data_IF_185055942768
#
_entry.id   IF_185055942768
#
_cell.length_a   1.000
_cell.length_b   1.000
_cell.length_c   1.000
_cell.angle_alpha   90.00
_cell.angle_beta   90.00
_cell.angle_gamma   90.00
#
_symmetry.space_group_name_H-M   'P 1'
#
loop_
_entity.id
_entity.type
_entity.pdbx_description
1 polymer ?
#
# COMPACT_ATOMS: atom_id res chain seq x y z
N UNK A 1 43.09 -41.43 1.13
CA UNK A 1 43.57 -41.25 2.54
C UNK A 1 44.14 -39.80 2.96
N UNK A 2 43.61 -39.45 3.72
CA UNK A 2 43.34 -39.11 5.43
C UNK A 2 44.85 -38.57 5.61
N UNK A 3 45.16 -37.31 6.71
CA UNK A 3 44.30 -36.65 7.07
C UNK A 3 45.18 -35.66 8.17
N UNK A 4 44.63 -34.39 8.24
CA UNK A 4 44.47 -34.05 9.78
C UNK A 4 46.41 -33.29 10.09
N UNK A 5 46.03 -32.45 10.65
CA UNK A 5 45.98 -31.55 11.80
C UNK A 5 44.91 -30.35 11.95
N UNK A 6 44.25 -30.43 12.82
CA UNK A 6 43.17 -29.19 13.59
C UNK A 6 43.80 -28.94 14.65
N UNK A 7 44.11 -27.81 15.35
CA UNK A 7 43.70 -27.64 16.87
C UNK A 7 43.79 -26.13 16.47
N UNK A 8 42.39 -25.68 16.32
CA UNK A 8 41.59 -25.51 18.07
C UNK A 8 41.78 -24.36 19.00
N UNK A 9 41.52 -23.24 19.17
CA UNK A 9 40.43 -22.46 20.07
C UNK A 9 39.91 -20.69 19.68
N UNK A 10 38.56 -20.48 19.81
CA UNK A 10 37.88 -20.62 20.80
C UNK A 10 38.16 -20.03 21.95
N UNK A 11 37.28 -18.76 22.21
CA UNK A 11 36.26 -18.41 22.57
C UNK A 11 36.33 -17.00 22.77
N UNK A 12 35.07 -15.87 22.44
CA UNK A 12 33.95 -16.09 23.51
C UNK A 12 32.79 -14.89 23.36
N UNK A 13 31.63 -15.43 23.61
CA UNK A 13 30.69 -14.25 23.52
C UNK A 13 30.74 -12.45 23.76
N UNK A 14 29.81 -12.34 23.19
CA UNK A 14 28.82 -11.11 23.76
C UNK A 14 28.74 -9.84 23.35
N UNK A 15 28.07 -9.36 22.26
CA UNK A 15 27.60 -8.25 22.70
C UNK A 15 26.21 -8.14 21.26
N UNK A 16 25.63 -7.88 22.31
CA UNK A 16 23.96 -8.15 21.63
C UNK A 16 23.43 -6.35 20.95
N UNK A 17 22.68 -6.54 19.32
CA UNK A 17 22.61 -5.23 18.38
C UNK A 17 22.44 -4.32 18.77
N UNK A 18 22.59 -3.27 19.10
CA UNK A 18 22.68 -2.08 18.89
C UNK A 18 22.58 -0.65 18.29
N UNK A 19 21.35 -0.24 17.91
CA UNK A 19 21.38 1.22 17.53
C UNK A 19 21.56 1.38 16.14
N UNK A 20 20.79 0.89 15.27
CA UNK A 20 20.35 2.42 14.15
C UNK A 20 18.51 2.30 13.64
N UNK A 21 17.98 1.53 14.60
CA UNK A 21 16.51 1.67 14.52
C UNK A 21 16.73 3.52 15.15
N UNK A 22 16.96 4.29 13.71
CA UNK A 22 17.06 6.14 13.78
C UNK A 22 15.60 5.99 12.63
N UNK A 23 14.78 6.27 12.93
CA UNK A 23 13.80 7.61 12.33
C UNK A 23 13.33 7.27 10.36
N UNK A 24 12.57 6.07 10.85
CA UNK A 24 11.67 6.24 9.43
C UNK A 24 10.11 5.88 9.98
N UNK A 25 9.80 6.10 11.55
CA UNK A 25 8.61 6.25 11.32
C UNK A 25 8.03 7.29 11.79
N UNK A 26 7.46 7.51 10.65
CA UNK A 26 6.47 8.93 10.20
C UNK A 26 6.51 8.82 8.40
N UNK A 27 6.38 8.08 7.77
CA UNK A 27 6.45 7.66 6.41
C UNK A 27 6.07 6.31 5.77
N UNK A 28 5.95 5.39 6.89
CA UNK A 28 5.73 3.93 6.26
C UNK A 28 4.52 3.82 5.95
N UNK A 29 4.46 3.47 4.77
CA UNK A 29 3.36 3.37 4.17
C UNK A 29 2.67 4.58 3.42
N UNK A 30 2.95 4.96 2.56
CA UNK A 30 2.15 6.18 1.79
C UNK A 30 0.63 5.08 1.44
N UNK A 31 -0.17 5.48 2.19
CA UNK A 31 -1.68 4.57 2.49
C UNK A 31 -1.68 4.16 1.06
N UNK A 32 -2.00 3.20 0.37
CA UNK A 32 -2.52 2.83 -1.00
C UNK A 32 -3.70 2.86 -0.46
N UNK A 33 -4.45 4.17 -1.66
CA UNK A 33 -5.98 4.19 -1.59
C UNK A 33 -6.75 2.67 -2.14
N UNK A 34 -5.94 1.92 -2.55
CA UNK A 34 -6.05 0.88 -3.38
C UNK A 34 -5.96 -0.51 -2.26
N UNK A 35 -6.64 -1.44 -2.24
CA UNK A 35 -6.47 -2.57 -1.01
C UNK A 35 -5.61 -3.26 -1.40
N UNK A 36 -4.72 -3.48 -0.58
CA UNK A 36 -3.57 -4.33 -0.57
C UNK A 36 -3.86 -5.96 -1.86
N UNK A 37 -2.71 -5.46 -2.94
CA UNK A 37 -3.02 -6.98 -3.85
C UNK A 37 -3.90 -6.08 -5.20
N UNK A 38 -4.40 -5.45 -5.00
CA UNK A 38 -5.47 -4.85 -5.86
C UNK A 38 -4.81 -4.17 -7.64
N UNK A 39 -3.76 -3.10 -7.36
CA UNK A 39 -3.40 -3.17 -8.43
C UNK A 39 -2.48 -4.22 -8.98
N UNK A 40 -1.58 -5.28 -8.38
CA UNK A 40 -1.15 -6.00 -8.93
C UNK A 40 -2.34 -6.73 -9.78
N UNK A 41 -3.68 -7.23 -9.19
CA UNK A 41 -4.55 -7.75 -9.96
C UNK A 41 -5.04 -7.11 -10.90
N UNK A 42 -4.88 -5.60 -11.27
CA UNK A 42 -5.05 -4.95 -12.36
C UNK A 42 -4.58 -4.94 -13.17
N UNK A 43 -3.00 -4.75 -12.82
CA UNK A 43 -2.10 -4.86 -13.78
C UNK A 43 -1.99 -6.36 -14.55
N UNK A 44 -1.83 -7.31 -13.93
CA UNK A 44 -2.26 -8.76 -14.43
C UNK A 44 -3.42 -9.12 -15.24
N UNK A 45 -5.00 -8.61 -14.81
CA UNK A 45 -6.30 -8.45 -16.15
C UNK A 45 -6.05 -7.52 -17.34
N UNK A 46 -4.89 -5.86 -16.99
CA UNK A 46 -4.89 -5.87 -18.34
C UNK A 46 -3.92 -6.30 -19.31
N UNK A 47 -2.89 -6.92 -18.80
CA UNK A 47 -1.61 -7.60 -19.68
C UNK A 47 -2.50 -8.80 -20.19
N UNK A 48 -3.18 -9.64 -19.53
CA UNK A 48 -4.39 -10.57 -20.52
C UNK A 48 -4.95 -9.71 -21.40
N UNK A 49 -5.92 -8.73 -21.24
CA UNK A 49 -6.57 -7.65 -22.38
C UNK A 49 -5.67 -7.43 -23.58
N UNK A 50 -4.58 -6.64 -23.30
CA UNK A 50 -3.03 -6.42 -24.02
C UNK A 50 -2.78 -7.73 -25.10
N UNK A 51 -3.04 -8.54 -24.44
CA UNK A 51 -2.56 -9.68 -25.21
C UNK A 51 -3.38 -10.24 -26.35
N UNK A 52 -5.00 -10.05 -25.88
CA UNK A 52 -6.21 -10.43 -26.83
C UNK A 52 -6.60 -9.58 -27.68
N UNK A 53 -6.27 -8.23 -27.25
CA UNK A 53 -6.28 -7.49 -28.58
C UNK A 53 -5.58 -7.45 -29.77
N UNK A 54 -4.86 -8.05 -30.06
CA UNK A 54 -4.60 -8.65 -31.48
C UNK A 54 -5.71 -9.45 -32.57
N UNK A 55 -6.18 -10.60 -31.54
CA UNK A 55 -7.37 -11.13 -32.22
C UNK A 55 -8.40 -10.56 -32.38
N UNK A 56 -9.02 -10.17 -31.08
CA UNK A 56 -10.68 -9.56 -31.17
C UNK A 56 -10.24 -8.11 -30.30
N UNK A 57 -10.05 -6.96 -30.89
CA UNK A 57 -10.06 -5.72 -30.98
C UNK A 57 -11.16 -4.68 -30.44
N UNK A 58 -12.56 -5.44 -30.47
CA UNK A 58 -13.82 -4.91 -29.66
C UNK A 58 -13.72 -5.50 -28.72
N UNK A 59 -13.94 -6.49 -28.39
CA UNK A 59 -13.59 -7.38 -27.31
C UNK A 59 -13.20 -7.44 -26.11
N UNK A 60 -11.36 -6.80 -26.60
CA UNK A 60 -10.74 -6.44 -25.06
C UNK A 60 -11.00 -4.73 -25.47
N UNK A 61 -11.26 -4.29 -26.18
CA UNK A 61 -12.07 -2.77 -25.47
C UNK A 61 -12.98 -3.07 -24.67
N UNK A 62 -13.83 -3.53 -24.91
CA UNK A 62 -14.93 -3.59 -23.53
C UNK A 62 -14.42 -3.65 -22.42
N UNK A 63 -13.42 -5.23 -22.44
CA UNK A 63 -12.85 -6.14 -21.56
C UNK A 63 -12.31 -4.68 -20.60
N UNK A 64 -11.71 -4.17 -21.43
CA UNK A 64 -10.43 -2.76 -20.53
C UNK A 64 -11.59 -1.73 -20.03
N UNK A 65 -12.77 -1.16 -20.75
CA UNK A 65 -13.49 -0.81 -20.03
C UNK A 65 -14.21 -1.23 -19.13
N UNK A 66 -14.76 -1.97 -18.99
CA UNK A 66 -15.11 -2.98 -17.84
C UNK A 66 -14.13 -2.95 -16.43
N UNK A 67 -13.13 -3.44 -16.49
CA UNK A 67 -11.37 -3.49 -15.94
C UNK A 67 -11.46 -1.89 -15.28
N UNK A 68 -11.64 -1.04 -15.95
CA UNK A 68 -11.77 0.71 -15.71
C UNK A 68 -12.75 1.05 -14.73
N UNK A 69 -13.99 0.56 -15.12
CA UNK A 69 -14.96 0.55 -14.50
C UNK A 69 -14.82 0.02 -12.93
N UNK A 70 -14.49 -1.30 -13.11
CA UNK A 70 -14.18 -1.97 -11.88
C UNK A 70 -13.41 -0.94 -10.88
N UNK A 71 -12.17 -0.78 -11.28
CA UNK A 71 -11.06 0.24 -10.71
C UNK A 71 -11.66 1.17 -9.78
N UNK A 72 -12.76 1.65 -10.32
CA UNK A 72 -13.03 2.93 -10.16
C UNK A 72 -13.90 3.11 -9.12
N UNK A 73 -14.52 1.68 -9.24
CA UNK A 73 -15.46 1.68 -7.98
C UNK A 73 -14.83 1.17 -6.89
N UNK A 74 -14.06 -0.07 -7.09
CA UNK A 74 -13.28 0.14 -6.16
C UNK A 74 -12.42 0.78 -5.27
N UNK A 75 -11.97 1.77 -6.16
CA UNK A 75 -10.76 3.03 -5.91
C UNK A 75 -12.62 3.71 -5.21
N UNK A 76 -13.50 4.46 -5.95
CA UNK A 76 -14.31 5.01 -4.67
C UNK A 76 -15.10 4.72 -3.15
N UNK A 77 -15.03 3.24 -3.24
CA UNK A 77 -15.09 2.71 -2.10
C UNK A 77 -13.91 2.59 -1.24
N UNK A 78 -13.00 2.47 -1.22
CA UNK A 78 -11.53 2.66 -0.25
C UNK A 78 -12.05 3.96 0.31
N UNK A 79 -12.40 5.25 -0.92
CA UNK A 79 -11.64 6.29 -0.30
C UNK A 79 -13.26 6.76 0.31
N UNK A 80 -14.18 6.48 0.28
CA UNK A 80 -15.23 6.33 1.26
C UNK A 80 -15.41 5.97 2.25
N UNK A 81 -14.79 4.88 2.64
CA UNK A 81 -14.25 4.00 3.50
C UNK A 81 -13.59 4.72 4.72
N UNK A 82 -12.30 5.36 3.62
CA UNK A 82 -11.46 6.19 4.68
C UNK A 82 -11.91 7.90 5.21
N UNK A 83 -12.97 8.21 4.59
CA UNK A 83 -13.53 9.45 4.60
C UNK A 83 -14.49 8.99 5.75
N UNK A 84 -15.16 7.97 5.89
CA UNK A 84 -15.83 7.71 7.46
C UNK A 84 -15.04 7.34 8.47
N UNK A 85 -13.78 6.50 8.25
CA UNK A 85 -12.67 6.46 9.55
C UNK A 85 -12.33 8.02 10.05
N UNK A 86 -11.95 8.97 9.27
CA UNK A 86 -11.52 10.17 9.52
C UNK A 86 -12.57 10.79 10.89
N UNK A 87 -14.13 10.91 10.00
CA UNK A 87 -15.63 11.38 10.45
C UNK A 87 -15.52 10.84 12.00
N UNK A 88 -15.86 9.36 11.92
CA UNK A 88 -15.43 8.42 13.51
C UNK A 88 -15.11 9.15 14.34
N UNK A 89 -13.31 9.24 13.64
CA UNK A 89 -12.39 9.85 14.67
C UNK A 89 -12.89 11.61 14.78
N UNK A 90 -13.73 12.09 14.31
CA UNK A 90 -13.89 13.19 14.71
C UNK A 90 -15.96 14.20 15.03
N UNK A 91 -16.29 12.45 15.62
CA UNK A 91 -17.20 12.48 16.57
C UNK A 91 -18.28 13.51 16.74
N UNK A 92 -19.32 13.54 17.40
CA UNK A 92 -19.76 14.68 17.99
C UNK A 92 -19.23 15.58 18.84
N UNK A 93 -18.57 14.83 20.12
CA UNK A 93 -17.91 15.49 21.71
C UNK A 93 -16.50 15.14 21.00
N UNK A 94 -16.04 15.54 19.70
CA UNK A 94 -14.61 15.53 19.43
C UNK A 94 -13.63 17.30 20.07
N UNK A 95 -12.91 16.78 21.03
CA UNK A 95 -11.97 18.00 21.29
C UNK A 95 -11.61 18.65 20.05
N UNK A 96 -11.10 20.48 20.03
CA UNK A 96 -10.58 21.08 18.96
C UNK A 96 -9.22 20.27 18.46
N UNK A 97 -8.56 19.33 19.11
CA UNK A 97 -7.13 18.88 18.81
C UNK A 97 -7.54 17.57 17.51
N UNK A 98 -8.99 16.75 17.76
CA UNK A 98 -9.38 15.91 17.31
C UNK A 98 -9.79 16.27 15.86
N UNK A 99 -10.38 17.39 15.71
CA UNK A 99 -11.05 18.04 14.31
C UNK A 99 -10.10 18.69 13.78
N UNK A 100 -8.67 19.06 14.46
CA UNK A 100 -7.84 19.66 14.06
C UNK A 100 -6.62 18.53 13.24
N UNK A 101 -6.69 17.63 13.46
CA UNK A 101 -6.28 16.22 13.01
C UNK A 101 -6.80 15.57 12.03
N UNK A 102 -8.40 15.50 12.09
CA UNK A 102 -9.32 15.08 11.16
C UNK A 102 -9.52 16.03 9.99
N UNK A 103 -8.96 16.91 10.18
CA UNK A 103 -8.97 18.24 9.11
C UNK A 103 -7.88 18.19 8.55
N UNK A 104 -6.53 18.23 9.33
CA UNK A 104 -5.37 17.30 8.41
C UNK A 104 -5.14 16.11 7.38
N UNK A 105 -5.99 15.24 7.81
CA UNK A 105 -6.42 13.86 7.38
C UNK A 105 -6.84 14.53 5.94
N UNK A 106 -8.28 15.14 6.05
CA UNK A 106 -8.86 15.26 4.65
C UNK A 106 -8.33 16.45 3.70
N UNK A 107 -7.74 17.02 4.13
CA UNK A 107 -6.44 18.28 3.40
C UNK A 107 -5.67 17.36 2.96
N UNK A 108 -5.19 16.22 3.28
CA UNK A 108 -4.09 15.00 2.61
C UNK A 108 -4.99 14.48 1.60
N UNK A 109 -5.77 14.09 1.63
CA UNK A 109 -7.00 12.63 0.87
C UNK A 109 -7.25 14.33 -0.61
N UNK A 110 -7.22 15.27 0.18
CA UNK A 110 -7.98 16.27 -1.15
C UNK A 110 -6.65 16.19 -1.87
N UNK A 111 -5.14 16.76 -1.41
CA UNK A 111 -4.01 16.44 -2.38
C UNK A 111 -3.47 15.78 -2.99
N UNK A 112 -4.09 14.35 -2.74
CA UNK A 112 -3.64 13.25 -3.48
C UNK A 112 -4.83 13.12 -5.16
N UNK A 113 -6.25 13.37 -4.84
CA UNK A 113 -6.82 13.25 -5.39
C UNK A 113 -6.46 14.46 -6.53
N UNK A 114 -5.77 15.42 -6.56
CA UNK A 114 -5.40 16.88 -7.38
C UNK A 114 -4.80 16.58 -7.83
N UNK A 115 -3.63 15.51 -7.74
CA UNK A 115 -1.75 15.37 -7.81
C UNK A 115 -1.81 14.18 -8.40
#
# INVERSE_FOLDING_TARGET
MRGSDRDAAARDAGGRPAGAAGGRTGDAAEDGLWPDGAADDFDRQWRDIQSGFVDDPRTAYTEARELLDGAVAQYTEALRRRLADIAEGAGDDADTERLRTALRAQRRLLTRLTH
#
